data_IF_222388519425
#
_entry.id   IF_222388519425
#
_cell.length_a   1.000
_cell.length_b   1.000
_cell.length_c   1.000
_cell.angle_alpha   90.00
_cell.angle_beta   90.00
_cell.angle_gamma   90.00
#
_symmetry.space_group_name_H-M   'P 1'
#
loop_
_entity.id
_entity.type
_entity.pdbx_description
1 polymer ?
#
# COMPACT_ATOMS: atom_id res chain seq x y z
N UNK A 1 -57.74 10.69 -27.79
CA UNK A 1 -56.60 11.58 -26.99
C UNK A 1 -56.72 12.22 -25.97
N UNK A 2 -56.30 11.78 -24.72
CA UNK A 2 -56.49 11.95 -23.48
C UNK A 2 -54.94 12.37 -23.08
N UNK A 3 -54.80 13.59 -23.23
CA UNK A 3 -53.73 14.75 -22.42
C UNK A 3 -53.25 14.09 -21.11
N UNK A 4 -52.26 13.35 -20.52
CA UNK A 4 -51.47 13.97 -19.38
C UNK A 4 -50.69 14.48 -18.88
N UNK A 5 -51.32 15.50 -18.64
CA UNK A 5 -49.87 16.25 -17.90
C UNK A 5 -49.33 16.20 -16.74
N UNK A 6 -47.58 15.86 -17.23
CA UNK A 6 -47.06 15.85 -15.61
C UNK A 6 -46.45 17.14 -15.12
N UNK A 7 -47.23 16.82 -13.82
CA UNK A 7 -46.35 17.10 -13.06
C UNK A 7 -44.61 18.07 -12.36
N UNK A 8 -44.23 18.30 -12.84
CA UNK A 8 -42.37 18.67 -12.05
C UNK A 8 -42.76 19.65 -10.51
N UNK A 9 -42.40 18.58 -9.64
CA UNK A 9 -42.21 18.97 -8.41
C UNK A 9 -40.76 19.18 -8.37
N UNK A 10 -39.95 20.48 -8.43
CA UNK A 10 -39.03 21.90 -7.87
C UNK A 10 -38.77 21.18 -6.25
N UNK A 11 -37.69 20.51 -6.53
CA UNK A 11 -37.01 20.77 -4.80
C UNK A 11 -36.38 21.61 -4.54
N UNK A 12 -36.51 22.46 -3.81
CA UNK A 12 -35.73 23.53 -3.52
C UNK A 12 -34.78 22.98 -1.98
N UNK A 13 -33.50 22.77 -2.47
CA UNK A 13 -32.64 22.85 -1.41
C UNK A 13 -31.92 23.78 -1.44
N UNK A 14 -32.20 24.49 0.03
CA UNK A 14 -31.55 25.31 0.61
C UNK A 14 -30.54 24.77 1.52
N UNK A 15 -29.38 25.16 1.11
CA UNK A 15 -27.81 25.10 2.31
C UNK A 15 -28.01 25.83 2.65
N UNK A 16 -28.01 25.58 4.22
CA UNK A 16 -27.84 26.31 5.55
C UNK A 16 -26.44 26.33 5.75
N UNK A 17 -25.28 27.24 5.60
CA UNK A 17 -24.31 26.87 5.89
C UNK A 17 -24.15 27.34 7.32
N UNK A 18 -24.17 26.25 8.25
CA UNK A 18 -23.95 25.98 9.85
C UNK A 18 -22.74 25.64 9.96
N UNK A 19 -21.81 26.19 10.71
CA UNK A 19 -20.32 25.95 11.55
C UNK A 19 -20.37 24.75 12.29
N UNK A 20 -21.60 23.73 12.21
CA UNK A 20 -21.17 22.04 12.55
C UNK A 20 -20.86 21.17 11.37
N UNK A 21 -20.38 20.15 11.76
CA UNK A 21 -19.46 19.50 10.57
C UNK A 21 -21.36 18.68 9.72
N UNK A 22 -21.42 18.42 8.75
CA UNK A 22 -22.94 18.22 8.39
C UNK A 22 -22.27 16.45 8.26
N UNK A 23 -22.79 15.67 8.97
CA UNK A 23 -22.35 14.18 8.66
C UNK A 23 -23.59 13.76 7.60
N UNK A 24 -23.21 13.49 6.16
CA UNK A 24 -24.07 12.86 5.20
C UNK A 24 -24.18 11.52 5.49
N UNK A 25 -25.07 11.08 5.50
CA UNK A 25 -25.48 9.26 5.87
C UNK A 25 -25.85 9.48 3.75
N UNK A 26 -25.09 8.72 3.64
CA UNK A 26 -25.75 7.76 2.08
C UNK A 26 -25.67 6.53 2.20
N UNK A 27 -27.24 5.72 1.95
CA UNK A 27 -27.21 4.63 2.12
C UNK A 27 -26.63 3.27 2.61
N UNK A 28 -26.72 3.80 4.15
CA UNK A 28 -26.31 2.25 4.98
C UNK A 28 -24.93 2.22 5.50
N UNK A 29 -23.79 2.68 4.96
CA UNK A 29 -22.35 2.41 5.27
C UNK A 29 -22.21 3.34 6.29
N UNK A 30 -21.28 2.68 7.23
CA UNK A 30 -20.59 3.92 8.15
C UNK A 30 -19.62 4.41 6.99
N UNK A 31 -19.63 5.52 7.00
CA UNK A 31 -18.38 6.15 6.34
C UNK A 31 -17.27 6.86 7.13
N UNK A 32 -16.11 5.66 7.15
CA UNK A 32 -15.11 6.15 8.08
C UNK A 32 -14.64 7.30 8.23
N UNK A 33 -14.78 7.91 9.44
CA UNK A 33 -14.64 9.10 9.85
C UNK A 33 -12.88 9.64 10.21
N UNK A 34 -12.46 10.06 9.01
CA UNK A 34 -11.17 10.25 9.16
C UNK A 34 -11.00 11.70 9.40
N UNK A 35 -10.90 11.37 10.67
CA UNK A 35 -10.58 13.43 11.09
C UNK A 35 -9.01 13.70 10.72
N UNK A 36 -9.00 15.16 10.65
CA UNK A 36 -7.25 15.48 9.62
C UNK A 36 -6.43 14.68 9.84
N UNK A 37 -5.57 14.85 9.23
CA UNK A 37 -4.60 13.82 8.69
C UNK A 37 -3.37 14.17 10.05
N UNK A 38 -3.04 13.31 10.25
CA UNK A 38 -2.03 12.90 11.64
C UNK A 38 -1.13 13.78 10.76
N UNK A 39 -0.07 14.69 11.61
CA UNK A 39 0.94 15.25 11.23
C UNK A 39 1.81 13.69 11.93
N UNK A 40 2.25 13.07 11.20
CA UNK A 40 3.41 11.67 11.40
C UNK A 40 4.63 12.09 12.16
N UNK A 41 5.13 13.17 11.61
CA UNK A 41 6.61 13.52 12.11
C UNK A 41 6.78 14.59 12.78
N UNK A 42 5.63 15.18 13.66
CA UNK A 42 5.79 15.96 14.34
C UNK A 42 6.49 15.43 15.48
N UNK A 43 6.02 14.15 16.22
CA UNK A 43 6.02 13.50 16.88
C UNK A 43 7.78 12.53 16.62
N UNK A 44 8.36 12.83 15.27
CA UNK A 44 9.19 11.59 14.71
C UNK A 44 10.57 12.17 14.83
N UNK A 45 10.41 13.52 15.18
CA UNK A 45 11.78 14.51 15.36
C UNK A 45 12.37 14.37 14.52
N UNK A 46 12.33 14.28 13.32
CA UNK A 46 13.03 14.08 12.38
C UNK A 46 13.16 15.62 11.52
N UNK A 47 13.90 16.30 12.36
CA UNK A 47 15.03 17.67 12.47
C UNK A 47 15.28 17.27 11.48
N UNK A 48 14.82 18.30 10.03
CA UNK A 48 15.75 18.24 8.96
C UNK A 48 17.06 18.22 8.93
N UNK A 49 18.01 17.90 9.39
CA UNK A 49 19.35 17.63 9.39
C UNK A 49 20.16 17.55 8.61
N UNK A 50 20.95 18.85 8.24
CA UNK A 50 21.84 19.15 7.15
C UNK A 50 22.24 18.03 6.29
N UNK A 51 21.42 17.79 5.16
CA UNK A 51 21.72 16.85 4.08
C UNK A 51 20.42 16.07 3.48
N UNK A 52 19.59 16.51 3.88
CA UNK A 52 17.81 15.82 3.53
C UNK A 52 17.28 16.64 2.75
N UNK A 53 16.99 16.00 1.08
CA UNK A 53 16.23 16.51 -0.10
C UNK A 53 14.84 16.47 0.29
N UNK A 54 14.21 17.54 0.64
CA UNK A 54 12.88 18.34 1.19
C UNK A 54 12.54 18.61 -0.35
N UNK A 55 11.38 17.83 -0.47
CA UNK A 55 10.22 18.46 -1.62
C UNK A 55 8.93 18.64 -1.33
N UNK A 56 8.48 19.90 -1.52
CA UNK A 56 6.93 19.89 -1.70
C UNK A 56 6.01 20.15 -2.48
N UNK A 57 4.85 19.55 -2.91
CA UNK A 57 3.91 19.64 -3.83
C UNK A 57 2.34 19.52 -3.70
N UNK A 58 1.82 20.15 -4.58
CA UNK A 58 0.56 19.78 -3.86
C UNK A 58 0.04 18.58 -4.98
N UNK A 59 -0.52 17.75 -4.34
CA UNK A 59 -1.20 16.80 -5.16
C UNK A 59 -2.51 17.09 -5.74
N UNK A 60 -2.82 16.28 -6.46
CA UNK A 60 -4.57 16.27 -6.83
C UNK A 60 -5.68 16.72 -6.13
N UNK A 61 -5.80 16.12 -4.94
CA UNK A 61 -6.61 16.70 -3.96
C UNK A 61 -6.37 18.25 -3.19
N UNK A 62 -5.64 19.12 -4.01
CA UNK A 62 -5.26 20.28 -3.67
C UNK A 62 -3.79 20.25 -1.96
N UNK A 63 -4.07 19.02 -1.65
CA UNK A 63 -3.31 18.84 -0.14
C UNK A 63 -1.72 19.17 -0.64
N UNK A 64 -1.34 20.11 0.07
CA UNK A 64 0.12 20.26 0.20
C UNK A 64 0.95 18.65 1.14
N UNK A 65 1.87 17.83 -0.24
CA UNK A 65 2.47 16.76 0.49
C UNK A 65 3.98 17.19 0.55
N UNK A 66 5.34 17.02 1.24
CA UNK A 66 6.04 16.81 1.83
C UNK A 66 6.77 15.62 2.33
N UNK A 67 7.61 15.61 1.12
CA UNK A 67 8.84 14.16 1.09
C UNK A 67 9.88 14.36 1.41
N UNK A 68 10.64 13.67 2.19
CA UNK A 68 12.26 13.82 2.54
C UNK A 68 12.96 12.66 1.69
N UNK A 69 14.12 12.52 1.19
CA UNK A 69 14.78 11.29 1.15
C UNK A 69 15.71 11.86 2.26
N UNK A 70 16.37 10.42 2.60
CA UNK A 70 17.55 10.46 3.45
C UNK A 70 18.53 9.68 2.92
N UNK A 71 19.76 10.38 3.01
CA UNK A 71 20.90 9.81 2.66
C UNK A 71 21.86 9.14 3.55
N UNK A 72 21.25 9.22 5.17
CA UNK A 72 21.99 8.45 6.34
C UNK A 72 21.62 7.45 6.65
N UNK A 73 20.30 6.63 5.55
CA UNK A 73 19.72 5.56 5.91
C UNK A 73 19.61 4.73 5.27
N UNK A 74 20.85 4.33 4.97
CA UNK A 74 20.86 2.80 4.08
C UNK A 74 20.04 1.54 5.03
N UNK A 75 19.37 0.73 4.15
CA UNK A 75 19.12 -0.53 5.73
C UNK A 75 20.53 -0.78 5.68
N UNK A 76 20.62 -1.53 6.28
CA UNK A 76 22.00 -2.57 6.36
C UNK A 76 21.64 -3.81 5.54
N UNK A 77 22.24 -3.43 4.25
CA UNK A 77 22.12 -4.43 3.07
C UNK A 77 21.97 -5.95 3.86
N UNK A 78 21.13 -6.32 2.99
CA UNK A 78 20.59 -7.83 2.73
C UNK A 78 21.98 -8.53 1.94
N UNK A 79 23.56 -8.49 2.19
CA UNK A 79 24.21 -9.02 2.00
C UNK A 79 24.63 -10.72 2.26
N UNK A 80 23.67 -11.29 2.45
CA UNK A 80 23.13 -12.75 2.90
C UNK A 80 23.91 -13.11 1.75
N UNK A 81 24.96 -13.32 1.80
CA UNK A 81 25.54 -14.55 0.70
C UNK A 81 24.94 -16.33 0.86
N UNK A 82 23.78 -16.42 -0.20
CA UNK A 82 23.46 -17.36 0.33
C UNK A 82 24.21 -18.44 -0.63
N UNK A 83 25.40 -19.09 0.38
CA UNK A 83 25.89 -20.27 -0.41
C UNK A 83 25.73 -21.35 -0.10
N UNK A 84 24.74 -22.23 -0.92
CA UNK A 84 24.40 -23.76 -0.55
C UNK A 84 24.05 -23.61 -1.69
N UNK A 85 24.97 -24.52 -2.73
CA UNK A 85 24.66 -24.93 -4.24
C UNK A 85 22.91 -26.03 -4.05
N UNK A 86 22.09 -25.74 -3.59
CA UNK A 86 21.22 -26.74 -3.86
C UNK A 86 20.56 -27.05 -5.06
N UNK A 87 20.64 -28.02 -5.82
CA UNK A 87 19.65 -27.99 -7.31
C UNK A 87 18.16 -27.70 -7.14
N UNK A 88 18.09 -25.95 -7.29
CA UNK A 88 16.57 -25.62 -7.16
C UNK A 88 15.80 -26.01 -8.22
N UNK A 89 14.25 -26.44 -7.75
CA UNK A 89 13.35 -26.20 -8.88
C UNK A 89 13.65 -25.57 -10.11
N UNK A 90 12.89 -26.03 -11.30
CA UNK A 90 13.18 -25.37 -12.51
C UNK A 90 12.21 -23.94 -12.72
N UNK A 91 11.18 -23.89 -11.43
CA UNK A 91 10.39 -22.58 -11.00
C UNK A 91 11.54 -21.55 -10.41
N UNK A 92 12.25 -22.17 -9.84
CA UNK A 92 13.52 -21.34 -9.09
C UNK A 92 14.89 -21.15 -9.53
N UNK A 93 14.78 -21.89 -10.46
CA UNK A 93 16.28 -21.33 -11.63
C UNK A 93 15.96 -20.24 -11.77
N UNK A 94 16.86 -19.05 -11.30
CA UNK A 94 17.79 -18.13 -11.54
C UNK A 94 17.60 -17.84 -13.21
N UNK A 95 16.55 -17.39 -13.58
CA UNK A 95 16.87 -16.41 -15.22
C UNK A 95 17.17 -15.29 -14.81
N UNK A 96 18.46 -15.02 -16.18
CA UNK A 96 18.61 -13.91 -16.05
C UNK A 96 18.25 -12.57 -15.78
N UNK A 97 18.76 -11.87 -14.76
CA UNK A 97 18.00 -10.38 -14.49
C UNK A 97 17.22 -10.00 -16.39
N UNK A 98 16.28 -9.98 -15.85
CA UNK A 98 15.64 -9.28 -17.46
C UNK A 98 16.22 -7.84 -17.18
N UNK A 99 16.44 -7.41 -18.24
CA UNK A 99 16.87 -5.88 -19.08
C UNK A 99 15.38 -5.17 -19.05
N UNK A 100 14.39 -5.53 -18.79
CA UNK A 100 12.67 -4.77 -18.54
C UNK A 100 13.15 -3.92 -17.24
N UNK A 101 13.47 -4.16 -16.01
CA UNK A 101 13.96 -3.45 -14.84
C UNK A 101 12.40 -3.52 -14.27
N UNK A 102 11.26 -4.76 -14.46
CA UNK A 102 10.26 -5.22 -13.87
C UNK A 102 10.10 -6.29 -13.42
N UNK A 103 10.90 -7.57 -14.12
CA UNK A 103 11.04 -8.74 -13.51
C UNK A 103 10.83 -9.11 -11.75
N UNK A 104 10.46 -9.80 -10.72
CA UNK A 104 10.88 -10.10 -9.94
C UNK A 104 12.25 -11.17 -9.76
N UNK A 105 13.14 -10.64 -8.46
CA UNK A 105 14.13 -11.14 -8.31
C UNK A 105 14.77 -11.57 -7.46
N UNK A 106 14.05 -11.69 -6.76
CA UNK A 106 13.77 -12.50 -5.00
C UNK A 106 13.84 -13.76 -5.29
N UNK A 107 14.62 -14.46 -4.48
CA UNK A 107 14.72 -15.96 -4.42
C UNK A 107 14.01 -16.79 -3.16
N UNK A 108 13.55 -15.86 -2.42
CA UNK A 108 12.59 -16.41 -1.42
C UNK A 108 11.30 -16.01 -1.27
N UNK A 109 10.31 -17.64 -1.68
CA UNK A 109 8.86 -17.93 -1.69
C UNK A 109 8.75 -16.78 -2.88
N UNK A 110 9.50 -17.14 -4.09
CA UNK A 110 8.58 -15.96 -5.13
C UNK A 110 7.72 -16.58 -5.41
N UNK A 111 7.26 -17.92 -5.54
CA UNK A 111 6.05 -18.19 -6.07
C UNK A 111 4.78 -17.72 -4.97
N UNK A 112 4.90 -17.44 -3.43
CA UNK A 112 3.94 -16.65 -2.61
C UNK A 112 3.68 -15.17 -3.16
N UNK A 113 4.96 -14.81 -3.03
CA UNK A 113 5.27 -13.58 -3.78
C UNK A 113 4.67 -12.52 -4.74
N UNK A 114 4.40 -13.25 -5.59
CA UNK A 114 4.46 -12.84 -7.21
C UNK A 114 2.83 -13.83 -7.14
N UNK A 115 2.00 -14.53 -6.17
CA UNK A 115 0.69 -15.70 -7.14
C UNK A 115 -0.11 -14.44 -5.93
N UNK A 116 -1.27 -13.66 -6.46
CA UNK A 116 -2.44 -13.76 -5.38
C UNK A 116 -3.21 -15.11 -5.44
N UNK A 117 -3.52 -15.01 -3.70
CA UNK A 117 -4.33 -15.62 -3.08
C UNK A 117 -5.86 -16.00 -3.65
N UNK A 118 -6.28 -17.12 -3.60
CA UNK A 118 -7.28 -17.52 -4.95
C UNK A 118 -8.47 -17.36 -3.79
N UNK A 119 -8.45 -16.92 -2.44
CA UNK A 119 -9.29 -16.75 -1.82
C UNK A 119 -10.32 -15.35 -2.21
N UNK A 120 -11.51 -15.32 -2.19
CA UNK A 120 -12.35 -13.66 -2.57
C UNK A 120 -11.70 -12.43 -1.52
N UNK A 121 -11.61 -11.44 -2.20
CA UNK A 121 -11.00 -10.32 -1.40
C UNK A 121 -12.65 -10.37 -0.12
N UNK A 122 -12.00 -10.10 0.81
CA UNK A 122 -12.71 -9.35 1.86
C UNK A 122 -13.80 -8.46 1.75
N UNK A 123 -14.78 -7.86 1.87
CA UNK A 123 -15.28 -6.77 1.75
C UNK A 123 -14.95 -5.72 3.05
N UNK A 124 -14.52 -5.93 4.01
CA UNK A 124 -14.12 -4.98 4.88
C UNK A 124 -12.85 -4.45 4.86
N UNK A 125 -13.03 -2.81 4.99
CA UNK A 125 -11.82 -2.00 4.69
C UNK A 125 -11.20 -1.82 6.57
N UNK A 126 -10.13 -2.98 6.32
CA UNK A 126 -9.40 -2.76 7.74
C UNK A 126 -8.77 -1.32 7.99
N UNK A 127 -8.34 -1.09 9.06
CA UNK A 127 -7.39 -0.40 10.15
C UNK A 127 -5.79 -1.41 9.96
N UNK A 128 -4.87 -0.76 9.88
CA UNK A 128 -3.44 -1.43 9.94
C UNK A 128 -4.15 -2.77 10.97
N UNK A 129 -4.02 -1.87 12.20
CA UNK A 129 -4.66 -3.03 13.60
C UNK A 129 -5.46 -3.77 13.56
N UNK A 130 -6.71 -3.64 12.56
CA UNK A 130 -7.42 -4.88 12.64
C UNK A 130 -6.73 -5.32 12.12
N UNK A 131 -5.86 -4.78 10.74
CA UNK A 131 -5.55 -6.42 9.78
C UNK A 131 -4.52 -7.56 10.66
N UNK A 132 -3.92 -6.27 11.49
CA UNK A 132 -2.87 -7.34 12.21
C UNK A 132 -3.61 -8.13 13.42
N UNK A 133 -4.64 -7.53 14.25
CA UNK A 133 -5.49 -8.65 14.89
C UNK A 133 -6.00 -9.66 14.25
N UNK A 134 -6.74 -9.50 13.02
CA UNK A 134 -7.30 -10.88 12.49
C UNK A 134 -6.46 -11.87 11.62
N UNK A 135 -4.99 -11.70 11.73
CA UNK A 135 -4.41 -13.08 11.73
C UNK A 135 -3.59 -13.79 13.03
N UNK A 136 -3.12 -15.03 12.65
CA UNK A 136 -2.43 -15.45 13.78
C UNK A 136 -1.31 -14.79 14.37
N UNK A 137 -0.67 -15.32 15.45
CA UNK A 137 0.57 -13.97 15.69
C UNK A 137 1.62 -14.42 15.37
N UNK A 138 2.62 -13.81 15.38
CA UNK A 138 4.11 -13.76 14.41
C UNK A 138 4.72 -15.11 15.28
N UNK A 139 4.60 -15.66 16.88
CA UNK A 139 5.03 -16.57 17.48
C UNK A 139 4.29 -18.11 16.76
N UNK A 140 2.53 -17.77 16.53
CA UNK A 140 2.36 -18.91 15.48
C UNK A 140 2.62 -19.41 14.74
N UNK A 141 3.01 -17.78 13.84
CA UNK A 141 3.73 -18.55 12.17
C UNK A 141 5.34 -18.77 12.37
N UNK A 142 6.32 -17.99 13.57
CA UNK A 142 7.32 -18.81 13.56
C UNK A 142 7.53 -19.78 14.23
N UNK A 143 6.69 -20.82 14.70
CA UNK A 143 6.56 -21.95 14.84
C UNK A 143 6.27 -23.20 14.12
N UNK A 144 5.57 -22.85 13.06
CA UNK A 144 4.98 -23.42 11.82
C UNK A 144 6.21 -24.04 10.72
N UNK A 145 7.28 -22.75 10.94
CA UNK A 145 8.38 -23.66 10.10
C UNK A 145 8.27 -23.20 8.61
N UNK A 146 8.00 -22.25 7.78
CA UNK A 146 7.50 -22.08 6.85
C UNK A 146 9.22 -22.14 6.16
N UNK A 147 8.90 -22.85 4.89
CA UNK A 147 10.16 -22.62 4.11
C UNK A 147 10.05 -21.50 3.34
N UNK A 148 11.64 -21.06 3.37
CA UNK A 148 12.18 -19.72 2.36
C UNK A 148 12.44 -20.63 1.21
N UNK A 149 12.21 -21.69 0.49
CA UNK A 149 12.08 -22.13 -0.99
C UNK A 149 11.29 -21.25 -1.73
N UNK A 150 12.03 -20.92 -2.59
CA UNK A 150 10.73 -20.02 -3.43
C UNK A 150 10.05 -20.56 -4.39
N UNK A 151 9.70 -22.14 -4.03
CA UNK A 151 8.74 -22.67 -5.11
C UNK A 151 7.45 -23.10 -3.87
N UNK A 152 7.96 -22.55 -2.54
CA UNK A 152 6.73 -22.52 -1.21
C UNK A 152 5.72 -22.03 -1.94
N UNK A 153 4.40 -22.27 -1.47
CA UNK A 153 3.45 -21.54 -1.96
C UNK A 153 2.51 -21.13 -1.04
N UNK A 154 1.67 -20.23 -0.77
CA UNK A 154 1.19 -19.77 0.14
C UNK A 154 0.69 -20.78 1.41
N UNK A 155 0.49 -20.33 2.77
CA UNK A 155 -0.22 -21.22 3.53
C UNK A 155 -0.92 -21.04 3.58
N UNK A 156 -2.11 -21.75 4.43
CA UNK A 156 -3.93 -21.48 4.72
C UNK A 156 -4.34 -20.51 5.06
N UNK A 157 -3.60 -19.31 6.13
CA UNK A 157 -3.34 -18.43 6.78
C UNK A 157 -2.96 -17.38 6.05
N UNK A 158 -1.86 -17.22 4.73
CA UNK A 158 -2.08 -16.78 3.63
C UNK A 158 -2.80 -16.40 2.94
N UNK A 159 -4.28 -17.88 2.62
CA UNK A 159 -4.93 -17.64 1.38
C UNK A 159 -5.83 -16.81 2.04
N UNK A 160 -5.52 -15.34 1.84
CA UNK A 160 -6.79 -14.48 2.11
C UNK A 160 -6.43 -13.41 1.01
N UNK A 161 -7.16 -12.88 0.52
CA UNK A 161 -7.25 -11.33 0.13
C UNK A 161 -8.21 -10.30 0.88
N UNK A 162 -6.99 -9.30 1.19
CA UNK A 162 -7.76 -8.24 2.32
C UNK A 162 -7.95 -6.61 1.58
N UNK A 163 -8.63 -5.55 1.93
CA UNK A 163 -8.27 -4.07 1.72
C UNK A 163 -7.82 -3.33 3.19
N UNK A 164 -6.72 -2.18 2.99
CA UNK A 164 -6.54 -1.52 4.12
C UNK A 164 -6.50 -0.51 3.41
N UNK A 165 -6.90 0.25 4.53
CA UNK A 165 -6.77 1.76 4.60
C UNK A 165 -6.41 2.59 5.25
N UNK A 166 -5.03 3.42 5.24
CA UNK A 166 -4.08 3.72 6.13
C UNK A 166 -3.16 4.84 5.42
N UNK A 167 -2.18 5.59 6.07
CA UNK A 167 -1.52 6.38 5.36
C UNK A 167 0.04 5.63 4.96
N UNK A 168 0.49 6.10 3.76
CA UNK A 168 1.50 6.15 3.21
C UNK A 168 2.82 6.99 3.84
N UNK A 169 3.62 6.25 4.34
CA UNK A 169 4.77 6.99 5.43
C UNK A 169 6.05 6.67 5.19
N UNK A 170 6.60 5.72 4.37
CA UNK A 170 7.22 5.91 3.35
C UNK A 170 7.58 4.40 2.67
N UNK A 171 8.44 5.13 1.56
CA UNK A 171 8.52 3.71 0.33
C UNK A 171 10.08 3.40 -0.04
N UNK A 172 9.86 2.42 -0.50
CA UNK A 172 11.68 2.06 -1.39
C UNK A 172 11.16 1.20 -2.38
N UNK A 173 12.35 1.17 -3.58
CA UNK A 173 12.06 -0.04 -4.26
C UNK A 173 13.29 -1.04 -3.68
N UNK A 174 13.29 -2.24 -3.88
CA UNK A 174 13.89 -3.41 -3.28
C UNK A 174 14.59 -4.04 -3.94
N UNK A 175 15.38 -4.60 -4.22
CA UNK A 175 16.53 -5.16 -5.15
C UNK A 175 16.24 -6.30 -6.09
N UNK A 176 14.85 -6.85 -5.18
CA UNK A 176 14.03 -7.61 -5.73
C UNK A 176 13.12 -7.25 -6.73
N UNK A 177 13.09 -5.88 -6.89
CA UNK A 177 12.44 -5.01 -7.76
C UNK A 177 10.61 -4.75 -7.33
N UNK A 178 10.53 -5.48 -6.29
CA UNK A 178 9.19 -4.90 -5.33
C UNK A 178 9.47 -3.64 -4.67
N UNK A 179 8.34 -2.73 -4.77
CA UNK A 179 8.04 -1.40 -4.06
C UNK A 179 7.16 -1.72 -2.56
N UNK A 180 8.43 -1.88 -1.94
CA UNK A 180 8.01 -1.61 -0.40
C UNK A 180 7.62 -0.30 0.07
N UNK A 181 6.30 -0.57 0.67
CA UNK A 181 6.04 0.45 1.23
C UNK A 181 5.44 0.61 2.91
N UNK A 182 5.70 1.27 3.75
CA UNK A 182 5.50 1.19 5.19
C UNK A 182 4.00 1.89 5.37
N UNK A 183 2.67 1.29 5.51
CA UNK A 183 1.47 2.30 6.05
C UNK A 183 1.76 2.14 7.88
N UNK A 184 0.78 3.32 7.86
CA UNK A 184 0.14 3.60 9.35
C UNK A 184 -0.67 3.88 9.41
N UNK A 185 -1.80 3.77 10.75
CA UNK A 185 -2.96 4.18 11.17
C UNK A 185 -2.80 5.27 11.64
N UNK A 186 -3.97 6.14 11.58
CA UNK A 186 -4.18 7.71 11.48
C UNK A 186 -4.28 7.90 12.98
N UNK A 187 -3.25 8.87 13.56
CA UNK A 187 -2.85 9.23 15.17
C UNK A 187 -1.68 8.23 15.89
N UNK A 188 -1.61 7.46 15.17
CA UNK A 188 -0.83 6.12 15.81
C UNK A 188 0.62 5.96 15.21
N UNK A 189 1.72 6.03 16.26
CA UNK A 189 3.48 6.05 15.86
C UNK A 189 3.43 4.52 16.97
N UNK A 190 2.61 3.85 17.30
CA UNK A 190 3.31 2.36 17.41
C UNK A 190 3.55 1.62 16.56
N UNK A 191 4.99 0.81 16.74
CA UNK A 191 5.08 -0.24 15.71
C UNK A 191 3.01 -1.55 15.12
N UNK A 192 2.60 -2.17 16.26
CA UNK A 192 1.46 -2.44 16.10
C UNK A 192 0.41 -1.51 15.21
N UNK A 193 0.86 -0.19 14.89
CA UNK A 193 -0.07 0.57 13.80
C UNK A 193 0.28 0.89 12.56
N UNK A 194 1.71 0.22 12.29
CA UNK A 194 2.29 0.27 10.90
C UNK A 194 2.12 -1.34 10.22
N UNK A 195 2.09 -1.63 8.72
CA UNK A 195 2.32 -2.31 8.31
C UNK A 195 2.92 -2.31 6.81
N UNK A 196 4.00 -3.03 6.81
CA UNK A 196 4.55 -3.41 4.98
C UNK A 196 3.79 -3.61 4.18
N UNK A 197 3.70 -3.04 3.18
CA UNK A 197 2.56 -3.62 1.94
C UNK A 197 3.87 -3.44 0.34
N UNK A 198 4.24 -4.02 -0.05
CA UNK A 198 4.74 -4.64 -1.32
C UNK A 198 3.94 -5.09 -2.66
N UNK A 199 3.95 -3.71 -3.71
CA UNK A 199 4.06 -3.72 -4.75
C UNK A 199 4.82 -4.87 -5.50
N UNK A 200 4.72 -6.08 -5.79
CA UNK A 200 5.89 -7.38 -6.54
C UNK A 200 6.35 -6.72 -7.76
N UNK A 201 7.36 -7.05 -7.59
CA UNK A 201 8.04 -7.50 -9.17
C UNK A 201 7.19 -8.38 -10.07
N UNK A 202 7.31 -8.36 -11.89
CA UNK A 202 6.32 -9.28 -12.24
C UNK A 202 7.10 -10.51 -12.27
N UNK A 203 6.13 -11.84 -11.86
CA UNK A 203 6.50 -13.14 -12.02
C UNK A 203 6.67 -13.39 -13.53
N UNK A 204 8.21 -14.34 -13.29
CA UNK A 204 8.78 -14.57 -14.29
C UNK A 204 7.98 -15.50 -15.17
N UNK A 205 6.49 -16.19 -14.15
CA UNK A 205 5.81 -17.51 -14.89
C UNK A 205 4.79 -17.40 -13.78
N UNK A 206 3.71 -17.02 -14.75
CA UNK A 206 2.26 -17.69 -13.83
C UNK A 206 1.64 -16.53 -14.46
N UNK A 207 -0.44 -17.39 -13.84
CA UNK A 207 -1.39 -16.25 -13.94
C UNK A 207 -1.63 -14.83 -13.55
N UNK A 208 -0.68 -14.39 -12.65
CA UNK A 208 -0.97 -13.29 -12.39
C UNK A 208 -0.10 -11.95 -12.96
N UNK A 209 0.60 -12.70 -13.72
CA UNK A 209 1.86 -11.51 -14.69
C UNK A 209 0.61 -10.42 -14.97
N UNK A 210 -0.37 -10.57 -15.76
CA UNK A 210 -0.90 -9.30 -16.39
C UNK A 210 -1.61 -8.53 -15.16
N UNK A 211 -2.28 -9.11 -14.10
CA UNK A 211 -2.66 -8.32 -12.92
C UNK A 211 -1.87 -7.42 -12.41
N UNK A 212 -0.45 -8.15 -11.90
CA UNK A 212 0.39 -7.41 -11.26
C UNK A 212 1.02 -6.62 -12.10
N UNK A 213 1.54 -6.84 -13.73
CA UNK A 213 1.93 -5.90 -14.80
C UNK A 213 1.29 -3.98 -14.47
N UNK A 214 -0.20 -4.67 -14.33
CA UNK A 214 -1.39 -3.07 -14.24
C UNK A 214 -1.15 -2.82 -13.06
N UNK A 215 -1.16 -3.32 -11.86
CA UNK A 215 -1.10 -2.68 -10.67
C UNK A 215 0.26 -1.80 -10.68
N UNK A 216 1.38 -2.48 -11.11
CA UNK A 216 2.21 -1.24 -11.10
C UNK A 216 2.29 -0.66 -11.94
N UNK A 217 1.77 -0.72 -12.70
CA UNK A 217 1.75 1.09 -13.90
C UNK A 217 1.02 1.67 -14.07
N UNK A 218 -0.20 1.28 -12.98
CA UNK A 218 -1.32 2.23 -12.38
C UNK A 218 -0.06 3.08 -11.34
N UNK A 219 0.45 2.30 -10.01
CA UNK A 219 1.13 3.41 -9.11
C UNK A 219 2.05 3.73 -9.57
N UNK A 220 3.49 3.55 -10.77
CA UNK A 220 4.03 4.32 -11.38
C UNK A 220 3.61 5.40 -12.10
N UNK A 221 2.45 5.47 -12.77
CA UNK A 221 1.61 6.59 -13.47
C UNK A 221 1.36 7.85 -11.99
N UNK A 222 0.94 7.24 -10.78
CA UNK A 222 0.20 8.00 -10.08
C UNK A 222 0.95 8.65 -8.92
N UNK A 223 2.56 7.82 -9.13
CA UNK A 223 3.45 7.96 -8.02
C UNK A 223 3.83 9.58 -8.03
N UNK A 224 4.47 10.24 -9.38
CA UNK A 224 4.86 11.54 -9.57
C UNK A 224 3.74 13.05 -8.94
N UNK A 225 2.19 12.28 -9.25
CA UNK A 225 0.92 13.20 -8.42
C UNK A 225 0.57 13.68 -7.12
N UNK A 226 1.52 12.73 -6.23
CA UNK A 226 1.11 12.29 -5.10
C UNK A 226 2.58 12.62 -4.15
N UNK A 227 3.88 12.01 -4.66
CA UNK A 227 4.92 12.11 -3.72
C UNK A 227 5.50 13.41 -4.25
N UNK A 228 5.68 13.87 -5.77
CA UNK A 228 6.35 14.94 -5.99
C UNK A 228 7.57 14.80 -6.59
N UNK A 229 7.77 13.57 -7.03
CA UNK A 229 9.12 12.91 -7.28
C UNK A 229 8.76 12.58 -8.85
N UNK A 230 9.49 13.01 -9.80
CA UNK A 230 9.43 12.07 -11.43
C UNK A 230 9.32 11.02 -11.32
N UNK A 231 10.52 10.50 -10.77
CA UNK A 231 10.62 9.37 -10.88
C UNK A 231 10.15 7.96 -9.89
N UNK A 232 9.87 7.19 -9.61
CA UNK A 232 9.34 6.02 -8.72
C UNK A 232 10.41 6.29 -7.35
N UNK A 233 10.08 5.52 -6.25
CA UNK A 233 11.10 5.05 -5.09
C UNK A 233 12.26 4.27 -5.97
N UNK A 234 13.39 4.72 -6.07
CA UNK A 234 15.01 4.42 -5.90
C UNK A 234 15.57 2.97 -5.08
N UNK A 235 16.08 2.03 -5.57
CA UNK A 235 16.67 1.38 -4.98
C UNK A 235 17.11 1.85 -3.64
N UNK A 236 18.05 1.44 -2.34
CA UNK A 236 18.74 1.77 -1.14
C UNK A 236 18.34 2.60 -0.71
N UNK A 237 17.43 3.50 -0.52
CA UNK A 237 16.88 4.55 0.26
C UNK A 237 15.56 4.60 -0.06
N UNK A 238 14.71 4.70 1.46
CA UNK A 238 13.63 5.05 1.54
C UNK A 238 13.40 6.70 1.61
N UNK A 239 11.97 6.94 0.65
CA UNK A 239 11.15 8.09 0.61
C UNK A 239 10.65 8.42 2.03
N UNK A 240 10.67 8.98 2.41
CA UNK A 240 9.56 9.45 3.68
C UNK A 240 8.49 10.36 3.40
N UNK A 241 7.36 10.35 3.59
CA UNK A 241 6.25 11.00 4.01
C UNK A 241 5.95 11.68 5.08
N UNK A 242 6.23 13.21 5.33
CA UNK A 242 6.39 13.96 5.97
C UNK A 242 4.82 14.43 6.63
N UNK A 243 4.09 14.47 5.52
CA UNK A 243 2.55 14.86 4.71
C UNK A 243 2.49 13.64 4.60
N UNK A 244 1.95 12.62 5.43
CA UNK A 244 1.05 11.34 5.28
C UNK A 244 -0.10 11.35 3.55
N UNK A 245 0.65 10.44 2.85
CA UNK A 245 -1.09 10.24 1.88
C UNK A 245 -1.90 9.12 2.57
N UNK A 246 -2.98 9.46 2.32
CA UNK A 246 -4.25 8.47 2.37
C UNK A 246 -3.73 7.36 1.59
N UNK A 247 -3.95 6.06 2.03
CA UNK A 247 -3.73 5.35 0.73
C UNK A 247 -5.22 3.63 1.21
N UNK A 248 -5.20 3.27 -0.01
CA UNK A 248 -6.59 2.24 0.35
C UNK A 248 -5.71 0.93 -0.86
N UNK A 249 -4.79 -0.20 -0.14
CA UNK A 249 -4.58 -0.96 -0.74
C UNK A 249 -5.24 -2.18 -0.41
N UNK A 250 -4.90 -3.32 -1.91
CA UNK A 250 -5.97 -4.66 -1.82
C UNK A 250 -4.69 -5.75 -2.42
N UNK A 251 -4.97 -6.98 -1.76
CA UNK A 251 -3.87 -7.66 -1.97
C UNK A 251 -3.79 -8.90 -1.21
N UNK A 252 -2.66 -9.95 -1.17
CA UNK A 252 -3.08 -10.99 -0.18
C UNK A 252 -1.96 -10.79 0.81
N UNK A 253 -2.86 -11.29 1.79
CA UNK A 253 -2.09 -11.77 3.02
C UNK A 253 -0.54 -12.57 3.07
N UNK A 254 0.32 -12.25 3.35
CA UNK A 254 1.51 -12.66 3.70
C UNK A 254 2.44 -13.01 4.80
N UNK A 255 3.12 -13.53 5.04
CA UNK A 255 3.61 -13.67 6.15
C UNK A 255 5.39 -13.83 6.22
N UNK A 256 5.98 -12.64 6.13
CA UNK A 256 7.23 -12.60 5.69
C UNK A 256 8.58 -13.85 6.72
N UNK A 257 8.79 -14.51 6.55
CA UNK A 257 9.07 -15.71 7.07
C UNK A 257 11.19 -15.33 6.86
N UNK A 258 11.41 -14.60 6.04
CA UNK A 258 12.83 -13.85 5.87
C UNK A 258 13.29 -13.10 6.85
N UNK A 259 12.24 -12.45 7.23
CA UNK A 259 12.26 -11.62 8.24
C UNK A 259 11.01 -11.45 9.69
N UNK A 260 11.04 -12.77 10.30
CA UNK A 260 10.38 -12.48 11.18
C UNK A 260 10.84 -11.53 12.37
N UNK A 261 9.79 -10.96 12.74
CA UNK A 261 9.27 -10.27 14.33
C UNK A 261 10.90 -10.90 15.60
N UNK A 262 11.43 -10.23 16.34
CA UNK A 262 11.83 -10.58 17.12
C UNK A 262 11.08 -10.14 18.00
N UNK A 263 10.10 -11.66 18.76
CA UNK A 263 9.34 -11.80 19.90
C UNK A 263 9.94 -10.95 20.80
N UNK A 264 11.19 -10.55 21.38
CA UNK A 264 11.60 -9.95 22.35
C UNK A 264 11.85 -8.01 22.67
N UNK A 265 11.68 -7.81 21.44
CA UNK A 265 11.75 -6.17 21.16
C UNK A 265 10.45 -6.11 20.49
N UNK A 266 9.65 -6.73 19.59
CA UNK A 266 8.08 -6.65 19.35
C UNK A 266 8.16 -5.82 18.13
N UNK A 267 9.08 -5.60 17.12
CA UNK A 267 9.48 -5.22 16.13
C UNK A 267 10.10 -6.07 15.07
N UNK A 268 9.70 -5.73 13.42
CA UNK A 268 10.12 -6.28 12.39
C UNK A 268 11.28 -6.13 12.25
N UNK A 269 12.06 -6.67 11.60
CA UNK A 269 13.62 -6.57 11.40
C UNK A 269 13.38 -5.10 9.56
N UNK A 270 12.64 -5.26 8.72
CA UNK A 270 12.59 -4.73 7.61
C UNK A 270 11.79 -3.22 7.70
N UNK A 271 12.66 -2.45 7.05
CA UNK A 271 12.03 -0.71 7.25
C UNK A 271 13.18 -0.31 8.11
N UNK A 272 12.83 1.13 7.92
CA UNK A 272 13.38 2.24 8.73
C UNK A 272 13.08 1.96 10.17
N UNK A 273 14.56 1.96 11.09
CA UNK A 273 14.48 1.74 12.80
C UNK A 273 12.66 2.29 13.35
N UNK A 274 13.06 3.54 13.14
CA UNK A 274 11.75 4.56 13.91
C UNK A 274 10.73 3.80 13.43
N UNK A 275 10.33 3.34 12.20
CA UNK A 275 8.84 2.88 11.34
C UNK A 275 8.77 1.40 10.88
N UNK A 276 9.98 0.71 11.31
CA UNK A 276 9.63 -0.71 11.61
C UNK A 276 7.92 -1.06 12.42
N UNK A 277 7.37 -2.09 11.35
CA UNK A 277 6.42 -2.63 11.98
C UNK A 277 6.02 -3.39 12.90
N UNK A 278 5.27 -4.06 13.35
CA UNK A 278 5.37 -4.45 14.97
C UNK A 278 4.94 -5.91 14.76
N UNK A 279 4.78 -6.22 13.60
CA UNK A 279 4.73 -7.62 13.02
C UNK A 279 5.26 -8.05 11.49
N UNK A 280 5.70 -8.93 11.22
CA UNK A 280 6.00 -9.88 10.00
C UNK A 280 5.03 -9.94 8.78
N UNK A 281 3.72 -9.91 9.24
CA UNK A 281 2.58 -9.87 8.31
C UNK A 281 2.68 -8.37 7.41
N UNK A 282 2.57 -9.10 6.26
CA UNK A 282 2.41 -8.04 4.99
C UNK A 282 1.08 -8.14 4.18
N UNK A 283 0.90 -7.11 3.02
CA UNK A 283 0.00 -7.28 1.88
C UNK A 283 1.32 -7.48 1.07
N UNK A 284 0.99 -8.68 0.27
CA UNK A 284 1.98 -8.90 -0.86
C UNK A 284 1.92 -10.11 -1.63
N UNK A 285 1.56 -10.24 -2.62
CA UNK A 285 1.06 -8.81 -3.35
C UNK A 285 0.34 -8.18 -3.62
N UNK A 286 0.35 -6.78 -3.84
CA UNK A 286 -0.89 -5.80 -4.25
C UNK A 286 -1.27 -5.66 -5.24
N UNK A 287 -2.74 -5.77 -5.09
CA UNK A 287 -3.66 -6.07 -6.62
C UNK A 287 -4.07 -4.56 -7.00
N UNK A 288 -4.37 -3.92 -5.96
CA UNK A 288 -4.83 -2.38 -6.14
C UNK A 288 -4.19 -1.57 -5.36
N UNK A 289 -4.01 -0.22 -5.90
CA UNK A 289 -2.92 0.60 -4.83
C UNK A 289 -3.91 1.85 -5.56
N UNK A 290 -4.36 2.60 -4.34
CA UNK A 290 -5.23 3.60 -4.70
C UNK A 290 -4.63 4.93 -3.88
N UNK A 291 -4.43 5.80 -4.08
CA UNK A 291 -3.84 7.01 -4.07
C UNK A 291 -5.40 7.92 -3.52
N UNK A 292 -5.55 8.83 -2.60
CA UNK A 292 -6.50 9.46 -1.28
C UNK A 292 -7.79 9.27 -1.72
N UNK A 293 -8.19 7.91 -1.49
CA UNK A 293 -9.43 7.01 -2.12
C UNK A 293 -10.50 8.20 -2.30
N UNK A 294 -10.52 9.19 -1.12
CA UNK A 294 -11.89 10.10 -1.10
C UNK A 294 -11.99 11.03 -2.02
N UNK A 295 -10.95 10.95 -2.82
CA UNK A 295 -11.32 11.95 -4.02
C UNK A 295 -12.13 11.46 -5.64
N UNK A 296 -12.22 10.00 -5.38
CA UNK A 296 -13.06 9.78 -6.42
C UNK A 296 -14.23 9.83 -6.51
N UNK A 297 -14.62 10.06 -5.39
CA UNK A 297 -16.51 10.72 -4.97
C UNK A 297 -16.38 12.46 -5.85
N UNK A 298 -14.90 12.63 -5.92
CA UNK A 298 -15.23 14.24 -6.87
C UNK A 298 -15.21 14.00 -8.70
N UNK A 299 -14.56 13.20 -9.25
CA UNK A 299 -14.45 12.99 -10.63
C UNK A 299 -15.57 12.16 -11.57
N UNK A 300 -16.12 11.30 -11.20
CA UNK A 300 -17.20 10.72 -11.34
C UNK A 300 -18.39 11.49 -10.96
N UNK A 301 -18.62 12.43 -10.23
CA UNK A 301 -19.47 12.95 -9.53
C UNK A 301 -19.31 14.48 -10.92
N UNK A 302 -18.40 14.79 -10.94
CA UNK A 302 -18.18 16.28 -11.78
C UNK A 302 -18.74 15.39 -13.56
N UNK A 303 -17.99 14.22 -14.04
CA UNK A 303 -18.82 13.78 -14.80
C UNK A 303 -19.62 13.60 -15.46
N UNK A 304 -20.39 13.86 -14.61
CA UNK A 304 -21.80 13.24 -14.77
C UNK A 304 -22.79 14.84 -14.47
N UNK A 305 -22.03 15.83 -13.92
CA UNK A 305 -22.83 17.24 -13.91
C UNK A 305 -22.55 17.73 -15.39
N UNK A 306 -21.38 17.33 -16.64
CA UNK A 306 -21.71 18.30 -17.75
C UNK A 306 -23.05 18.03 -18.34
N UNK A 307 -23.66 19.28 -18.58
CA UNK A 307 -24.83 19.35 -19.62
C UNK A 307 -24.42 18.78 -20.86
N UNK A 308 -25.58 17.67 -21.01
CA UNK A 308 -25.23 16.80 -22.56
C UNK A 308 -25.26 18.01 -23.56
N UNK A 309 -24.45 18.74 -24.15
CA UNK A 309 -24.35 19.50 -25.20
C UNK A 309 -25.70 19.42 -26.16
N UNK A 310 -26.54 19.97 -25.63
CA UNK A 310 -27.85 19.84 -26.92
C UNK A 310 -27.42 20.40 -28.04
N UNK A 311 -26.89 19.80 -29.38
CA UNK A 311 -26.06 19.76 -30.44
C UNK A 311 -27.47 20.52 -31.47
N UNK A 312 -27.49 21.02 -31.20
CA UNK A 312 -28.30 22.00 -32.80
C UNK A 312 -27.96 21.52 -34.14
#
# INVERSE_FOLDING_TARGET
MRSIRSAWILIILGVMITSTPAVVFCAGREVLKITTAPKVLDALQLDAEAGSDRQEHVAPNGRTVTTIVRSDWADEEENGAFGLEAVLPAACTPVPRDNDGETFHGTSREVAKTRIAEAPIEEDNLTVKSYQASHPTDAEMQAGLISKKCDQVRVDAENRNVTVAAYLVAAKKEDDNDYHFILQDSGCIKPECRLTVEISGVPRLGQSEQKLKVTRAYFEQQWPLYSGHNEVPGSGRYLFFVTPVLVRVTGSAFYDSDHPVDLSSGTGPVGPEELKPGSAWEIHPVTNFEFDPRTELSLFALLNRLPASDSK
#
